data_IF_912849183966
#
_entry.id   IF_912849183966
#
_cell.length_a   1.000
_cell.length_b   1.000
_cell.length_c   1.000
_cell.angle_alpha   90.00
_cell.angle_beta   90.00
_cell.angle_gamma   90.00
#
_symmetry.space_group_name_H-M   'P 1'
#
loop_
_entity.id
_entity.type
_entity.pdbx_description
1 polymer ?
#
# COMPACT_ATOMS: atom_id res chain seq x y z
N UNK A 1 -10.56 15.26 39.66
CA UNK A 1 -9.85 15.37 39.54
C UNK A 1 -9.14 16.35 38.16
N UNK A 2 -8.27 17.38 39.01
CA UNK A 2 -8.32 18.68 38.00
C UNK A 2 -7.10 18.20 36.69
N UNK A 3 -7.46 18.79 35.79
CA UNK A 3 -6.60 18.81 34.22
C UNK A 3 -5.32 18.25 34.55
N UNK A 4 -4.83 19.88 35.51
CA UNK A 4 -3.35 19.30 35.53
C UNK A 4 -2.96 17.82 36.38
N UNK A 5 -3.90 17.33 36.91
CA UNK A 5 -3.29 15.67 37.37
C UNK A 5 -3.91 14.57 36.26
N UNK A 6 -3.97 15.15 35.61
CA UNK A 6 -4.62 14.19 34.23
C UNK A 6 -3.41 14.36 33.21
N UNK A 7 -2.78 15.73 33.33
CA UNK A 7 -1.76 15.91 32.30
C UNK A 7 -0.90 15.39 32.92
N UNK A 8 -0.34 15.49 34.54
CA UNK A 8 0.80 14.78 35.02
C UNK A 8 0.67 13.46 34.45
N UNK A 9 -0.51 12.60 35.14
CA UNK A 9 -0.68 11.07 34.85
C UNK A 9 -0.41 10.64 33.45
N UNK A 10 -0.45 11.05 31.93
CA UNK A 10 -0.05 10.51 30.81
C UNK A 10 1.19 11.32 30.26
N UNK A 11 1.97 12.33 31.05
CA UNK A 11 3.38 12.50 30.51
C UNK A 11 3.61 11.17 32.11
N UNK A 12 3.87 10.80 32.97
CA UNK A 12 4.40 9.61 33.68
C UNK A 12 4.20 8.33 32.87
N UNK A 13 3.19 8.76 32.50
CA UNK A 13 2.58 7.01 31.41
C UNK A 13 3.82 7.13 30.31
N UNK A 14 3.73 8.05 29.61
CA UNK A 14 5.06 8.45 28.57
C UNK A 14 5.99 8.16 29.31
N UNK A 15 6.45 8.89 30.29
CA UNK A 15 7.81 8.45 30.91
C UNK A 15 8.28 7.16 30.95
N UNK A 16 7.16 6.22 31.73
CA UNK A 16 7.49 5.12 32.02
C UNK A 16 7.21 4.25 30.89
N UNK A 17 6.39 4.75 29.77
CA UNK A 17 6.74 3.85 28.34
C UNK A 17 8.02 3.85 27.82
N UNK A 18 8.31 4.81 27.57
CA UNK A 18 10.25 4.95 27.51
C UNK A 18 11.34 4.70 28.08
N UNK A 19 10.67 4.86 29.41
CA UNK A 19 11.72 3.78 30.40
C UNK A 19 11.61 1.90 30.22
N UNK A 20 10.14 1.50 30.03
CA UNK A 20 10.30 0.05 29.58
C UNK A 20 10.86 -0.11 28.56
N UNK A 21 10.91 0.92 27.11
CA UNK A 21 11.20 0.61 25.75
C UNK A 21 12.94 0.47 26.21
N UNK A 22 13.40 1.89 26.99
CA UNK A 22 14.93 1.73 26.85
C UNK A 22 15.55 0.40 27.69
N UNK A 23 14.68 -0.87 28.44
CA UNK A 23 15.69 -1.58 29.46
C UNK A 23 15.18 -3.08 28.48
N UNK A 24 13.82 -3.02 27.49
CA UNK A 24 14.03 -4.20 26.81
C UNK A 24 15.07 -4.43 25.92
N UNK A 25 15.78 -6.28 25.47
CA UNK A 25 16.41 -6.35 25.23
C UNK A 25 15.86 -6.17 23.53
N UNK A 26 16.74 -5.99 22.51
CA UNK A 26 15.97 -6.38 21.24
C UNK A 26 14.71 -7.13 20.43
N UNK A 27 15.35 -8.23 21.76
CA UNK A 27 14.40 -9.74 20.62
C UNK A 27 13.11 -9.37 21.80
N UNK A 28 12.85 -9.03 22.94
CA UNK A 28 11.35 -8.42 23.55
C UNK A 28 10.67 -7.11 22.93
N UNK A 29 11.62 -5.92 22.97
CA UNK A 29 11.23 -5.17 21.87
C UNK A 29 10.58 -5.48 20.52
N UNK A 30 10.87 -6.00 19.44
CA UNK A 30 10.56 -6.96 18.27
C UNK A 30 9.20 -7.43 18.64
N UNK A 31 9.05 -8.23 19.64
CA UNK A 31 7.49 -9.08 20.07
C UNK A 31 6.65 -7.94 20.64
N UNK A 32 7.04 -7.27 21.65
CA UNK A 32 6.26 -6.06 21.82
C UNK A 32 5.96 -5.44 20.70
N UNK A 33 6.85 -4.85 19.93
CA UNK A 33 5.99 -4.27 18.58
C UNK A 33 5.35 -5.07 17.83
N UNK A 34 5.32 -6.16 17.53
CA UNK A 34 4.43 -7.25 16.66
C UNK A 34 2.82 -7.15 17.40
N UNK A 35 3.58 -7.42 18.85
CA UNK A 35 1.87 -7.49 19.57
C UNK A 35 1.14 -6.28 19.43
N UNK A 36 1.97 -5.10 19.84
CA UNK A 36 1.06 -3.79 19.46
C UNK A 36 0.49 -3.59 17.91
N UNK A 37 1.63 -3.75 16.97
CA UNK A 37 0.91 -4.10 15.30
C UNK A 37 -0.46 -4.80 15.05
N UNK A 38 -0.13 -6.06 16.22
CA UNK A 38 -1.25 -6.87 15.42
C UNK A 38 -2.43 -6.22 16.48
N UNK A 39 -2.65 -6.02 17.56
CA UNK A 39 -3.44 -5.56 17.90
C UNK A 39 -4.39 -4.03 17.73
N UNK A 40 -3.25 -3.28 16.95
CA UNK A 40 -3.79 -1.96 16.45
C UNK A 40 -4.53 -2.73 15.08
N UNK A 41 -4.08 -3.34 14.34
CA UNK A 41 -4.69 -4.26 13.13
C UNK A 41 -5.92 -4.72 13.71
N UNK A 42 -6.14 -5.90 14.31
CA UNK A 42 -7.21 -5.66 14.91
C UNK A 42 -8.32 -4.75 15.58
N UNK A 43 -8.56 -4.11 16.50
CA UNK A 43 -9.02 -2.86 16.38
C UNK A 43 -9.51 -2.09 15.35
N UNK A 44 -8.59 -1.65 14.47
CA UNK A 44 -8.50 -1.56 13.09
C UNK A 44 -9.61 -2.36 12.40
N UNK A 45 -9.51 -3.88 12.12
CA UNK A 45 -10.89 -4.65 11.42
C UNK A 45 -12.06 -5.07 11.99
N UNK A 46 -12.50 -4.30 13.48
CA UNK A 46 -12.91 -4.30 14.19
C UNK A 46 -13.83 -3.13 13.81
N UNK A 47 -13.49 -1.72 13.64
CA UNK A 47 -14.35 -0.94 13.26
C UNK A 47 -14.41 -0.69 11.80
N UNK A 48 -13.44 -1.38 11.39
CA UNK A 48 -13.86 -1.77 9.82
C UNK A 48 -14.78 -2.37 9.12
N UNK A 49 -15.26 -3.58 10.12
CA UNK A 49 -16.39 -4.39 9.87
C UNK A 49 -17.57 -4.14 10.38
N UNK A 50 -17.59 -2.90 11.78
CA UNK A 50 -18.69 -2.12 12.48
C UNK A 50 -19.51 -1.21 11.43
N UNK A 51 -18.50 -0.77 10.80
CA UNK A 51 -18.55 0.59 10.00
C UNK A 51 -18.76 0.67 8.45
N UNK A 52 -19.00 -0.65 7.84
CA UNK A 52 -18.34 -0.81 6.78
C UNK A 52 -19.68 -0.46 5.59
N UNK A 53 -20.80 -0.04 6.28
CA UNK A 53 -21.57 0.53 5.25
C UNK A 53 -21.19 2.39 5.38
N UNK A 54 -20.46 2.98 6.03
CA UNK A 54 -19.96 4.08 5.92
C UNK A 54 -18.75 4.40 5.05
N UNK A 55 -18.08 2.71 5.42
CA UNK A 55 -16.70 3.12 4.39
C UNK A 55 -17.15 2.76 3.33
N UNK A 56 -18.10 1.97 2.46
CA UNK A 56 -18.54 1.63 1.09
C UNK A 56 -19.40 2.80 0.57
N UNK A 57 -19.58 3.75 1.53
CA UNK A 57 -20.45 5.03 0.98
C UNK A 57 -19.19 5.99 0.43
N UNK A 58 -18.62 5.82 1.67
CA UNK A 58 -17.22 6.83 1.27
C UNK A 58 -16.28 6.72 0.17
N UNK A 59 -16.19 5.03 0.02
CA UNK A 59 -15.58 5.00 -1.30
C UNK A 59 -16.38 4.94 -2.45
N UNK A 60 -17.61 4.89 -2.62
CA UNK A 60 -18.23 5.23 -3.53
C UNK A 60 -18.33 6.66 -4.15
N UNK A 61 -18.58 7.83 -3.14
CA UNK A 61 -18.76 8.85 -3.29
C UNK A 61 -17.24 9.40 -2.66
N UNK A 62 -16.32 8.75 -3.51
CA UNK A 62 -15.12 9.68 -3.67
C UNK A 62 -14.95 9.91 -5.10
N UNK A 63 -15.70 10.29 -5.89
CA UNK A 63 -15.44 10.62 -7.51
C UNK A 63 -14.17 11.58 -7.95
N UNK A 64 -14.11 12.79 -6.98
CA UNK A 64 -12.68 13.79 -6.63
C UNK A 64 -11.27 12.45 -6.78
N UNK A 65 -11.31 11.18 -6.51
CA UNK A 65 -10.40 10.22 -6.53
C UNK A 65 -10.48 9.78 -8.27
N UNK A 66 -10.93 9.47 -9.28
CA UNK A 66 -10.87 9.29 -10.43
C UNK A 66 -9.41 9.91 -11.07
N UNK A 67 -9.51 11.34 -11.02
CA UNK A 67 -8.68 11.97 -11.13
C UNK A 67 -7.56 11.53 -10.85
N UNK A 68 -7.68 11.35 -9.62
CA UNK A 68 -6.34 10.71 -8.57
C UNK A 68 -5.63 9.66 -9.02
N UNK A 69 -6.34 8.58 -9.00
CA UNK A 69 -6.27 7.47 -9.33
C UNK A 69 -5.75 7.10 -10.84
N UNK A 70 -6.51 7.92 -11.76
CA UNK A 70 -5.40 8.16 -12.92
C UNK A 70 -4.09 8.65 -13.10
N UNK A 71 -3.92 9.85 -12.21
CA UNK A 71 -2.44 10.38 -11.54
C UNK A 71 -1.47 9.58 -11.38
N UNK A 72 -2.03 8.22 -9.63
CA UNK A 72 -1.35 7.95 -9.56
C UNK A 72 -1.16 6.40 -10.38
N UNK A 73 -1.98 5.85 -10.81
CA UNK A 73 -1.90 4.70 -11.96
C UNK A 73 -0.34 5.37 -12.61
N UNK A 74 -0.78 6.41 -13.15
CA UNK A 74 -0.12 6.85 -14.19
C UNK A 74 1.72 6.88 -13.82
N UNK A 75 2.00 7.34 -12.57
CA UNK A 75 3.11 7.32 -11.86
C UNK A 75 3.53 6.02 -11.33
N UNK A 76 2.51 5.18 -11.03
CA UNK A 76 3.41 3.78 -10.78
C UNK A 76 3.56 3.13 -11.59
N UNK A 77 3.08 3.18 -13.36
CA UNK A 77 3.24 2.60 -13.99
C UNK A 77 4.86 2.97 -14.68
N UNK A 78 5.17 4.24 -14.79
CA UNK A 78 5.96 4.90 -14.68
C UNK A 78 7.30 4.27 -13.46
N UNK A 79 6.69 4.24 -12.57
CA UNK A 79 7.68 3.74 -11.65
C UNK A 79 8.02 2.07 -11.86
N UNK A 80 7.11 1.10 -12.39
CA UNK A 80 7.44 0.34 -12.40
C UNK A 80 8.21 -0.28 -13.99
N UNK A 81 7.90 0.34 -14.66
CA UNK A 81 8.44 0.00 -16.33
C UNK A 81 10.19 0.94 -15.46
N UNK A 82 10.66 2.23 -14.79
CA UNK A 82 11.40 2.54 -14.47
C UNK A 82 12.55 1.22 -13.58
N UNK A 83 11.79 0.79 -12.63
CA UNK A 83 12.28 -0.14 -11.71
C UNK A 83 12.55 -1.60 -12.44
N UNK A 84 11.61 -2.08 -13.19
CA UNK A 84 12.04 -3.32 -14.36
C UNK A 84 12.67 -3.06 -15.15
N UNK A 85 13.15 -2.07 -15.86
CA UNK A 85 14.40 -1.24 -16.78
C UNK A 85 15.99 -1.48 -15.57
N UNK A 86 15.40 -1.04 -14.80
CA UNK A 86 16.68 -0.98 -13.45
C UNK A 86 17.08 -2.11 -12.94
N UNK A 87 16.66 -2.74 -12.43
CA UNK A 87 16.75 -4.81 -12.41
C UNK A 87 17.22 -5.72 -13.03
N UNK A 88 16.63 -5.73 -14.74
CA UNK A 88 16.32 -6.37 -15.66
C UNK A 88 17.49 -5.92 -16.51
N UNK A 89 17.56 -4.46 -16.90
CA UNK A 89 18.01 -3.77 -17.79
C UNK A 89 17.56 -4.48 -19.27
N UNK A 90 16.25 -4.31 -19.28
CA UNK A 90 14.80 -4.58 -20.69
C UNK A 90 15.06 -3.55 -21.03
N UNK A 91 14.58 -3.24 -22.31
CA UNK A 91 14.67 -1.37 -22.95
C UNK A 91 13.11 -1.24 -22.32
N UNK A 92 13.12 0.09 -22.16
CA UNK A 92 11.69 0.03 -22.13
C UNK A 92 10.15 0.01 -22.84
N UNK A 93 10.81 0.16 -24.11
CA UNK A 93 9.72 -0.08 -25.41
C UNK A 93 9.17 -1.44 -25.27
N UNK A 94 9.65 -2.59 -24.85
CA UNK A 94 9.52 -3.38 -24.78
C UNK A 94 9.06 -4.25 -23.92
N UNK A 95 8.67 -3.41 -22.47
CA UNK A 95 7.82 -3.91 -21.53
C UNK A 95 7.04 -2.50 -20.75
N UNK A 96 6.38 -1.69 -21.83
CA UNK A 96 5.91 0.09 -21.96
C UNK A 96 4.52 -0.32 -21.84
N UNK A 97 3.89 -1.80 -22.22
CA UNK A 97 2.44 -1.92 -22.16
C UNK A 97 2.77 -2.97 -21.30
N UNK A 98 3.04 -3.94 -20.70
CA UNK A 98 3.39 -4.94 -19.31
C UNK A 98 3.25 -3.68 -18.18
N UNK A 99 4.32 -2.72 -18.16
CA UNK A 99 4.61 -2.04 -16.93
C UNK A 99 2.94 -1.30 -16.48
N UNK A 100 2.08 -1.43 -17.27
CA UNK A 100 0.40 -1.27 -17.23
C UNK A 100 -0.10 -2.08 -15.87
N UNK A 101 0.17 -3.59 -15.97
CA UNK A 101 0.40 -4.52 -14.54
C UNK A 101 0.90 -4.38 -13.51
N UNK A 102 2.21 -3.69 -13.44
CA UNK A 102 3.01 -3.32 -12.45
C UNK A 102 2.14 -1.97 -11.71
N UNK A 103 1.87 -0.97 -12.84
CA UNK A 103 1.41 -0.06 -12.31
C UNK A 103 0.01 -0.45 -11.54
N UNK A 104 -1.12 -1.19 -12.00
CA UNK A 104 -2.27 -1.38 -11.14
C UNK A 104 -1.34 -1.88 -9.86
N UNK A 105 -0.57 -2.80 -9.67
CA UNK A 105 -0.43 -3.70 -8.58
C UNK A 105 0.11 -2.55 -7.56
N UNK A 106 0.94 -1.26 -7.71
CA UNK A 106 1.98 -0.34 -6.95
C UNK A 106 0.56 0.91 -6.88
N UNK A 107 -0.42 0.85 -7.69
CA UNK A 107 -1.42 1.53 -7.57
C UNK A 107 -2.49 1.67 -6.22
N UNK A 108 -2.62 0.31 -6.39
CA UNK A 108 -3.58 -0.41 -5.28
C UNK A 108 -3.20 0.27 -3.66
N UNK A 109 -1.54 -0.41 -3.30
CA UNK A 109 -1.29 0.07 -2.00
C UNK A 109 -0.85 1.59 -1.76
N UNK A 110 -0.63 2.01 -2.34
CA UNK A 110 -0.20 3.91 -2.90
C UNK A 110 -1.61 4.43 -2.60
N UNK A 111 -2.72 4.04 -3.41
CA UNK A 111 -4.26 4.45 -2.60
C UNK A 111 -4.30 4.36 -1.73
N UNK A 112 -4.46 2.92 -0.70
CA UNK A 112 -4.98 2.45 0.53
C UNK A 112 -3.94 3.90 1.38
N UNK A 113 -2.61 4.09 0.94
CA UNK A 113 -1.89 4.72 1.79
C UNK A 113 -2.22 6.07 1.95
N UNK A 114 -2.49 6.80 1.33
CA UNK A 114 -3.29 7.46 0.56
C UNK A 114 -4.48 8.04 1.93
N UNK A 115 -5.48 7.11 1.35
CA UNK A 115 -6.51 6.76 2.46
C UNK A 115 -6.34 7.02 3.75
N UNK A 116 -5.28 6.14 4.18
CA UNK A 116 -4.92 6.28 5.65
C UNK A 116 -4.34 7.23 6.24
N UNK A 117 -3.43 7.95 5.26
CA UNK A 117 -3.03 9.40 5.63
C UNK A 117 -4.32 10.65 6.03
N UNK A 118 -4.78 10.37 5.08
CA UNK A 118 -5.97 11.30 4.91
C UNK A 118 -6.83 11.34 6.07
N UNK A 119 -7.15 10.06 6.64
CA UNK A 119 -8.27 9.65 7.36
C UNK A 119 -6.94 9.90 9.19
N UNK A 120 -5.99 9.87 9.19
CA UNK A 120 -5.23 10.36 9.78
C UNK A 120 -5.32 11.78 10.11
N UNK A 121 -4.99 12.41 8.94
CA UNK A 121 -4.96 14.04 9.18
C UNK A 121 -5.97 14.50 9.59
N UNK A 122 -7.04 13.91 9.30
CA UNK A 122 -8.29 14.21 9.33
C UNK A 122 -8.69 14.28 10.68
N UNK A 123 -8.78 13.10 11.73
CA UNK A 123 -8.60 12.32 12.74
C UNK A 123 -8.09 13.45 13.73
N UNK A 124 -6.69 13.68 13.90
CA UNK A 124 -5.61 14.65 14.01
C UNK A 124 -6.39 15.92 14.45
N UNK A 125 -6.56 16.32 13.04
CA UNK A 125 -6.85 17.90 13.15
C UNK A 125 -8.44 18.27 13.45
N UNK A 126 -9.28 17.59 13.76
CA UNK A 126 -10.46 17.56 14.42
C UNK A 126 -9.96 17.17 15.69
N UNK A 127 -8.89 16.55 16.25
CA UNK A 127 -8.50 16.46 17.97
C UNK A 127 -7.81 17.70 18.55
N UNK A 128 -6.66 18.53 17.44
CA UNK A 128 -6.19 19.82 17.80
C UNK A 128 -7.37 20.96 17.98
N UNK A 129 -8.39 20.94 16.54
CA UNK A 129 -8.95 22.30 16.07
C UNK A 129 -10.66 22.35 16.84
N UNK A 130 -11.11 21.33 16.87
CA UNK A 130 -12.01 20.87 17.90
C UNK A 130 -12.33 21.18 19.37
N UNK A 131 -11.72 20.84 19.93
CA UNK A 131 -11.77 21.59 21.34
C UNK A 131 -12.04 22.47 21.69
N UNK A 132 -11.97 23.68 20.80
CA UNK A 132 -12.48 25.22 21.11
C UNK A 132 -13.48 25.52 20.73
N UNK A 133 -14.80 24.82 19.72
CA UNK A 133 -15.74 24.69 19.86
C UNK A 133 -16.65 23.83 20.19
N UNK A 134 -17.08 23.99 21.07
CA UNK A 134 -18.61 22.74 21.69
C UNK A 134 -19.77 23.53 21.58
N UNK A 135 -19.25 24.11 20.24
CA UNK A 135 -20.46 24.56 19.42
C UNK A 135 -21.48 23.48 18.96
N UNK A 136 -22.37 22.49 18.99
CA UNK A 136 -23.61 22.11 18.06
C UNK A 136 -22.92 21.44 16.75
N UNK A 137 -23.30 20.33 16.46
CA UNK A 137 -22.67 19.69 15.50
C UNK A 137 -23.59 20.44 14.37
N UNK A 138 -23.67 21.37 13.46
CA UNK A 138 -24.26 22.13 12.79
C UNK A 138 -24.91 21.07 11.96
N UNK A 139 -26.13 21.28 11.22
CA UNK A 139 -26.42 20.10 10.57
C UNK A 139 -26.12 19.52 8.86
N UNK A 140 -25.53 19.21 8.63
CA UNK A 140 -24.70 18.56 7.58
C UNK A 140 -26.00 18.05 6.91
N UNK A 141 -26.73 18.97 6.13
CA UNK A 141 -27.08 18.57 5.25
C UNK A 141 -26.93 18.30 3.69
N UNK A 142 -26.92 16.65 3.72
CA UNK A 142 -27.02 15.93 2.65
C UNK A 142 -26.67 14.55 2.76
N UNK A 143 -27.32 13.72 3.07
CA UNK A 143 -27.21 12.46 2.76
C UNK A 143 -27.25 11.52 4.15
N UNK A 144 -28.31 10.81 4.39
CA UNK A 144 -27.69 9.93 5.19
C UNK A 144 -27.20 9.12 6.21
N UNK A 145 -25.75 9.63 6.84
CA UNK A 145 -24.42 8.80 6.93
C UNK A 145 -25.07 7.87 7.83
N UNK A 146 -24.71 6.28 8.00
CA UNK A 146 -24.85 5.59 8.91
C UNK A 146 -24.04 6.14 10.05
N UNK A 147 -24.97 5.92 11.34
CA UNK A 147 -24.26 6.13 12.53
C UNK A 147 -22.93 6.02 12.87
N UNK A 148 -21.88 6.59 13.08
CA UNK A 148 -20.53 5.90 13.83
C UNK A 148 -20.73 5.12 14.71
N UNK A 149 -20.61 3.91 14.28
CA UNK A 149 -20.01 2.81 15.47
C UNK A 149 -18.49 3.49 16.07
N UNK A 150 -18.07 2.70 17.53
CA UNK A 150 -16.94 2.82 17.95
C UNK A 150 -15.39 3.95 17.30
N UNK A 151 -16.53 5.68 16.99
CA UNK A 151 -15.61 6.57 16.89
C UNK A 151 -13.85 6.63 17.51
N UNK A 152 -13.88 6.14 18.50
CA UNK A 152 -12.60 6.01 19.30
C UNK A 152 -11.24 4.81 18.87
N UNK A 153 -12.41 4.36 17.79
CA UNK A 153 -10.99 3.16 17.30
C UNK A 153 -11.02 3.20 15.50
N UNK A 154 -11.32 4.70 15.14
CA UNK A 154 -11.06 5.40 14.22
C UNK A 154 -9.76 5.51 14.10
N UNK A 155 -8.93 6.14 14.37
CA UNK A 155 -7.26 6.24 14.44
C UNK A 155 -6.64 4.93 14.35
N UNK A 156 -6.84 3.75 14.63
CA UNK A 156 -6.36 2.87 15.22
C UNK A 156 -6.73 1.84 13.76
N UNK A 157 -8.05 1.81 13.03
CA UNK A 157 -7.98 1.80 11.61
C UNK A 157 -7.26 2.40 10.57
N UNK A 158 -7.00 3.73 10.58
CA UNK A 158 -6.35 4.47 9.74
C UNK A 158 -4.72 3.88 9.48
N UNK A 159 -4.33 3.72 11.23
CA UNK A 159 -2.83 2.89 11.37
C UNK A 159 -2.52 1.60 10.49
N UNK A 160 -4.14 1.29 10.75
CA UNK A 160 -4.17 -0.50 10.26
C UNK A 160 -3.81 -0.50 8.74
N UNK A 161 -4.06 0.99 8.04
CA UNK A 161 -4.79 0.44 6.80
C UNK A 161 -3.12 0.97 6.00
N UNK A 162 -2.95 2.11 7.07
CA UNK A 162 -1.16 2.48 6.60
C UNK A 162 -0.15 1.53 6.62
N UNK A 163 -0.47 0.97 8.16
CA UNK A 163 0.74 -0.45 7.72
C UNK A 163 0.63 -1.36 7.07
N UNK A 164 -0.99 -1.57 6.77
CA UNK A 164 -1.05 -2.62 5.79
C UNK A 164 -0.35 -2.14 4.28
N UNK A 165 -0.91 -0.97 3.92
CA UNK A 165 -0.14 -0.32 2.49
C UNK A 165 1.35 -0.57 2.38
N UNK A 166 1.96 0.03 3.61
CA UNK A 166 3.55 0.04 3.31
C UNK A 166 3.67 -1.18 3.39
N UNK A 167 3.49 -2.18 4.12
CA UNK A 167 3.76 -3.62 4.19
C UNK A 167 3.55 -4.05 2.38
N UNK A 168 2.37 -3.85 2.11
CA UNK A 168 2.17 -4.53 0.74
C UNK A 168 3.13 -3.80 -0.31
N UNK A 169 3.78 -2.63 -0.26
CA UNK A 169 5.07 -1.81 -1.24
C UNK A 169 6.09 -2.69 -0.78
N UNK A 170 6.26 -2.72 0.39
CA UNK A 170 7.55 -3.61 0.71
C UNK A 170 7.97 -4.89 -0.15
N UNK A 171 6.39 -5.68 -0.12
CA UNK A 171 6.89 -7.01 -0.84
C UNK A 171 6.26 -6.79 -2.46
N UNK A 172 6.19 -5.73 -2.52
CA UNK A 172 5.75 -5.58 -4.30
C UNK A 172 6.79 -5.80 -5.23
N UNK A 173 7.80 -5.47 -5.15
CA UNK A 173 9.00 -5.78 -5.68
C UNK A 173 9.23 -6.56 -6.79
N UNK A 174 8.70 -8.06 -6.38
CA UNK A 174 9.15 -9.51 -6.41
C UNK A 174 7.83 -9.94 -7.16
N UNK A 175 6.40 -9.18 -6.88
CA UNK A 175 5.11 -9.25 -7.56
C UNK A 175 4.97 -8.40 -8.31
N UNK A 176 5.45 -7.30 -8.36
CA UNK A 176 5.75 -6.29 -9.93
C UNK A 176 6.26 -7.22 -11.31
N UNK A 177 7.81 -7.73 -10.82
CA UNK A 177 8.42 -8.19 -11.23
C UNK A 177 7.60 -9.45 -11.92
N UNK A 178 7.45 -10.43 -10.96
CA UNK A 178 7.01 -11.20 -12.05
C UNK A 178 5.61 -11.23 -12.91
N UNK A 179 4.78 -10.45 -12.32
CA UNK A 179 3.37 -10.21 -12.87
C UNK A 179 3.49 -9.40 -14.33
N UNK A 180 5.00 -8.35 -14.14
CA UNK A 180 5.02 -7.40 -15.74
C UNK A 180 5.88 -8.34 -16.78
N UNK A 181 6.97 -9.69 -15.84
CA UNK A 181 7.53 -10.56 -17.14
C UNK A 181 6.34 -11.62 -17.47
N UNK A 182 5.46 -11.71 -16.66
CA UNK A 182 4.28 -13.02 -17.16
C UNK A 182 3.39 -12.28 -18.35
N UNK A 183 2.84 -10.54 -17.91
CA UNK A 183 2.45 -10.18 -19.10
C UNK A 183 3.14 -10.12 -20.54
N UNK A 184 4.37 -9.49 -20.02
CA UNK A 184 5.68 -9.43 -21.65
C UNK A 184 5.72 -10.44 -22.26
N UNK A 185 5.63 -11.60 -21.94
CA UNK A 185 5.68 -12.85 -22.43
C UNK A 185 4.54 -13.20 -23.70
N UNK A 186 3.56 -12.50 -23.25
CA UNK A 186 2.65 -12.64 -23.93
C UNK A 186 2.23 -11.91 -25.44
N UNK A 187 3.50 -10.77 -25.57
CA UNK A 187 3.62 -10.09 -26.67
C UNK A 187 5.04 -10.04 -26.88
N UNK A 188 6.00 -10.97 -26.75
CA UNK A 188 7.04 -11.49 -26.94
C UNK A 188 7.06 -12.20 -28.25
N UNK A 189 8.20 -11.78 -29.16
CA UNK A 189 8.22 -12.10 -30.16
C UNK A 189 9.58 -13.09 -30.86
N UNK A 190 10.44 -13.51 -29.02
CA UNK A 190 11.51 -14.16 -28.91
C UNK A 190 12.03 -15.48 -29.07
N UNK A 191 10.53 -16.34 -28.98
CA UNK A 191 10.47 -18.47 -29.49
C UNK A 191 9.23 -18.38 -29.26
N UNK A 192 8.18 -19.55 -29.52
CA UNK A 192 7.43 -19.68 -29.36
C UNK A 192 6.86 -20.31 -27.84
N UNK A 193 5.59 -20.22 -27.17
CA UNK A 193 5.79 -20.59 -25.93
C UNK A 193 6.03 -22.03 -25.61
N UNK A 194 6.80 -22.21 -24.87
CA UNK A 194 6.71 -23.69 -24.33
C UNK A 194 7.16 -23.84 -22.96
N UNK A 195 6.54 -24.75 -22.48
CA UNK A 195 6.21 -24.68 -20.55
C UNK A 195 7.08 -25.48 -20.49
N UNK A 196 7.74 -25.38 -19.37
CA UNK A 196 8.17 -24.22 -18.33
C UNK A 196 8.56 -22.91 -18.49
N UNK A 197 8.74 -22.70 -20.22
CA UNK A 197 9.60 -21.86 -20.10
C UNK A 197 8.80 -20.06 -21.02
N UNK A 198 9.17 -19.49 -20.32
CA UNK A 198 8.82 -18.05 -21.17
C UNK A 198 9.74 -17.43 -21.74
N UNK A 199 9.67 -16.15 -23.06
CA UNK A 199 10.66 -15.60 -23.73
C UNK A 199 10.44 -14.34 -23.17
N UNK A 200 10.91 -13.27 -22.74
CA UNK A 200 10.94 -11.97 -23.27
C UNK A 200 11.99 -11.32 -23.91
N UNK A 201 11.46 -9.98 -24.79
CA UNK A 201 12.65 -9.71 -25.49
C UNK A 201 13.41 -8.47 -24.41
N UNK A 202 14.36 -8.61 -24.09
CA UNK A 202 15.38 -7.60 -23.58
C UNK A 202 15.67 -6.42 -24.16
N UNK A 203 15.90 -6.20 -25.50
CA UNK A 203 16.50 -5.54 -26.66
C UNK A 203 16.65 -5.86 -28.06
N UNK A 204 16.62 -5.20 -29.26
CA UNK A 204 17.28 -5.41 -30.62
C UNK A 204 17.65 -6.88 -30.83
N UNK A 205 18.82 -7.22 -29.72
CA UNK A 205 19.71 -8.37 -30.06
C UNK A 205 19.71 -9.31 -29.21
N UNK A 206 19.26 -9.25 -28.02
CA UNK A 206 18.88 -10.23 -27.44
C UNK A 206 17.58 -10.88 -26.40
N UNK A 207 17.31 -11.64 -25.99
CA UNK A 207 15.90 -12.23 -25.16
C UNK A 207 16.26 -12.73 -23.96
N UNK A 208 15.80 -12.54 -22.76
CA UNK A 208 15.60 -13.65 -21.44
C UNK A 208 14.80 -15.05 -21.58
N UNK A 209 14.93 -16.00 -21.40
CA UNK A 209 14.46 -17.05 -21.17
C UNK A 209 13.90 -16.85 -19.53
N UNK A 210 13.09 -17.21 -19.18
CA UNK A 210 12.10 -17.09 -17.92
C UNK A 210 11.36 -18.54 -17.63
N UNK A 211 11.81 -18.82 -16.43
CA UNK A 211 10.80 -19.52 -15.75
C UNK A 211 9.65 -19.50 -15.29
N UNK A 212 8.04 -19.84 -15.66
CA UNK A 212 7.30 -19.35 -15.06
C UNK A 212 6.98 -19.88 -14.09
N UNK A 213 7.45 -21.41 -13.64
CA UNK A 213 7.26 -21.56 -11.99
C UNK A 213 7.30 -20.75 -10.66
N UNK A 214 5.62 -20.95 -10.23
CA UNK A 214 5.80 -20.27 -9.11
C UNK A 214 6.89 -20.18 -8.36
N UNK A 215 7.29 -19.65 -7.67
CA UNK A 215 7.86 -19.61 -6.28
C UNK A 215 9.93 -20.03 -6.64
N UNK A 216 9.81 -20.63 -7.82
CA UNK A 216 11.55 -20.35 -8.09
C UNK A 216 12.03 -19.30 -8.73
N UNK A 217 11.56 -18.70 -8.54
CA UNK A 217 11.99 -16.77 -8.94
C UNK A 217 12.35 -16.71 -10.87
N UNK A 218 12.18 -15.61 -10.88
CA UNK A 218 12.53 -15.36 -12.43
C UNK A 218 14.06 -15.55 -13.14
N UNK A 219 14.50 -16.45 -12.88
CA UNK A 219 15.80 -17.09 -13.28
C UNK A 219 16.27 -16.41 -15.19
N UNK A 220 16.85 -15.55 -15.31
CA UNK A 220 16.77 -14.60 -16.60
C UNK A 220 17.96 -15.48 -17.29
N UNK A 221 17.62 -16.01 -18.26
CA UNK A 221 18.93 -16.70 -19.29
C UNK A 221 19.00 -15.55 -20.43
N UNK A 222 19.74 -14.72 -20.69
CA UNK A 222 19.84 -14.05 -22.05
C UNK A 222 21.01 -14.85 -22.92
N UNK A 223 19.80 -14.59 -24.25
CA UNK A 223 20.11 -14.98 -25.23
C UNK A 223 20.08 -14.51 -26.57
N UNK A 224 21.26 -14.73 -27.76
CA UNK A 224 21.46 -14.04 -28.95
C UNK A 224 19.99 -14.06 -29.75
N UNK A 225 19.23 -13.01 -30.07
CA UNK A 225 18.33 -13.21 -31.00
C UNK A 225 18.32 -12.10 -31.62
N UNK A 226 18.07 -12.68 -33.12
CA UNK A 226 18.40 -11.44 -34.62
C UNK A 226 16.81 -11.25 -34.71
N UNK A 227 16.12 -10.17 -34.46
CA UNK A 227 14.80 -9.97 -35.16
C UNK A 227 14.92 -9.95 -36.65
N UNK A 228 13.95 -10.41 -37.16
CA UNK A 228 14.22 -10.11 -38.62
C UNK A 228 13.43 -8.85 -39.09
N UNK A 229 14.20 -8.15 -39.77
CA UNK A 229 14.22 -6.43 -39.76
C UNK A 229 13.31 -6.53 -40.80
#
# INVERSE_FOLDING_TARGET
>A
MSERKKALLKYLGLLACLWLAARLSPEHFTVLMYAVVTLTCFAGIVYGVANRKRILTFINHWPTSFFCSVVIFFICKLSAEKQINAQLGIEAEYIRQSASVGGVLLAIPLSLMLIGLYLLITSAYRKVVQPVSRAKPAPTEQGQTPPESLAQLRPFFAIAVLTSSLFLLTQSDNSVRYWVLVDAMLYSDCGPPEKPWGYVRKNLDSCYRVDTRLFHGAELIAFASRKPG
#
